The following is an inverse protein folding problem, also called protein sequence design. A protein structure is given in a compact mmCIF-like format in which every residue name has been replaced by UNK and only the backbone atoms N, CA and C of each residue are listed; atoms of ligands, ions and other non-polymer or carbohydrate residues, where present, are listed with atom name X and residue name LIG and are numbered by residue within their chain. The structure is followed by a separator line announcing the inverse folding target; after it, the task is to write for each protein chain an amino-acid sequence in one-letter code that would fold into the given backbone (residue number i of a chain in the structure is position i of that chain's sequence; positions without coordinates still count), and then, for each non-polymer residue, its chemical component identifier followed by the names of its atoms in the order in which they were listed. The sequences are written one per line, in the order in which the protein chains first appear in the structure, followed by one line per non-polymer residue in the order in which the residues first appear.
data_IF_091620665008
#
_entry.id   IF_091620665008
#
_cell.length_a   1.000
_cell.length_b   1.000
_cell.length_c   1.000
_cell.angle_alpha   90.00
_cell.angle_beta   90.00
_cell.angle_gamma   90.00
#
_symmetry.space_group_name_H-M   'P 1'
#
loop_
_entity.id
_entity.type
_entity.pdbx_description
1 polymer ?
#
# COMPACT_ATOMS: atom_id res chain seq x y z
N UNK A 1 6.03 -3.44 13.43
CA UNK A 1 5.93 -5.05 12.55
C UNK A 1 5.71 -4.80 11.13
N UNK A 2 5.15 -4.19 10.24
CA UNK A 2 5.14 -4.38 8.34
C UNK A 2 6.51 -4.26 8.28
N UNK A 3 7.45 -3.43 8.45
CA UNK A 3 8.99 -3.70 7.89
C UNK A 3 9.15 -4.74 7.92
N UNK A 4 9.30 -5.72 9.41
CA UNK A 4 9.83 -6.72 9.48
C UNK A 4 9.63 -7.73 8.96
N UNK A 5 7.91 -7.85 8.82
CA UNK A 5 7.10 -9.02 7.88
C UNK A 5 7.70 -8.76 6.26
N UNK A 6 7.83 -7.81 5.66
CA UNK A 6 7.61 -7.64 4.46
C UNK A 6 9.17 -8.07 4.24
N UNK A 7 10.28 -7.16 4.60
CA UNK A 7 11.53 -7.82 4.58
C UNK A 7 11.77 -9.22 4.64
N UNK A 8 11.38 -9.84 5.31
CA UNK A 8 11.20 -11.53 6.02
C UNK A 8 10.50 -12.00 4.88
N UNK A 9 9.16 -11.80 4.20
CA UNK A 9 8.36 -12.51 3.16
C UNK A 9 8.87 -12.16 2.09
N UNK A 10 9.55 -11.23 1.65
CA UNK A 10 10.43 -11.00 0.25
C UNK A 10 11.88 -11.20 0.25
N UNK A 11 12.47 -11.35 1.56
CA UNK A 11 14.09 -11.75 1.29
C UNK A 11 14.90 -10.14 0.71
N UNK A 12 13.86 -8.99 0.65
CA UNK A 12 14.83 -7.88 0.66
C UNK A 12 14.07 -6.51 1.54
N UNK A 13 15.38 -6.09 1.29
CA UNK A 13 15.35 -4.71 2.65
C UNK A 13 14.59 -3.35 1.79
N UNK A 14 13.69 -2.88 2.68
CA UNK A 14 12.97 -1.65 1.90
C UNK A 14 14.13 -0.54 2.22
N UNK A 15 14.75 -0.02 0.69
CA UNK A 15 15.79 1.11 1.27
C UNK A 15 15.11 2.47 0.88
N UNK A 16 14.01 2.44 -0.11
CA UNK A 16 13.42 4.11 -0.45
C UNK A 16 12.01 3.77 -0.15
N UNK A 17 11.19 4.86 0.63
CA UNK A 17 9.96 4.93 0.64
C UNK A 17 9.45 6.12 -0.22
N UNK A 18 8.10 5.74 -1.41
CA UNK A 18 8.17 7.07 -2.00
C UNK A 18 6.08 6.91 -1.54
N UNK A 19 5.93 8.96 -1.25
CA UNK A 19 4.88 8.93 -1.08
C UNK A 19 4.40 10.21 -1.87
N UNK A 20 3.04 10.54 -1.41
CA UNK A 20 3.11 12.34 -1.95
C UNK A 20 3.37 13.17 -0.64
N UNK A 21 2.78 14.37 -0.86
CA UNK A 21 3.01 15.41 0.03
C UNK A 21 2.06 15.00 1.52
N UNK A 22 1.22 14.52 1.52
CA UNK A 22 0.58 14.25 3.03
C UNK A 22 0.73 14.46 4.24
N UNK A 23 0.14 15.36 4.91
CA UNK A 23 0.29 15.61 5.95
C UNK A 23 1.64 14.67 7.04
N UNK A 24 0.55 13.15 7.15
CA UNK A 24 0.37 12.32 7.64
C UNK A 24 2.24 11.51 6.91
N UNK A 25 2.62 11.72 6.35
CA UNK A 25 3.69 11.36 5.40
C UNK A 25 5.36 12.59 5.94
N UNK A 26 4.86 13.76 6.20
CA UNK A 26 6.13 14.72 5.96
C UNK A 26 5.91 15.30 7.80
N UNK A 27 5.17 14.57 8.70
CA UNK A 27 5.41 14.53 9.95
C UNK A 27 6.79 14.56 10.28
N UNK A 28 7.63 14.93 11.84
CA UNK A 28 8.81 15.00 12.50
C UNK A 28 8.94 13.55 13.13
N UNK A 29 7.59 12.90 13.04
CA UNK A 29 7.70 11.40 14.01
C UNK A 29 8.04 10.27 13.08
N UNK A 30 7.38 11.03 11.77
CA UNK A 30 7.55 9.66 10.49
C UNK A 30 8.84 9.72 9.85
N UNK A 31 9.43 11.43 9.69
CA UNK A 31 10.74 10.57 9.13
C UNK A 31 11.65 10.63 9.96
N UNK A 32 11.82 10.44 11.48
CA UNK A 32 12.20 10.07 12.62
C UNK A 32 12.18 8.31 12.72
N UNK A 33 11.46 7.73 12.44
CA UNK A 33 10.51 6.38 12.05
C UNK A 33 11.89 6.14 10.72
N UNK A 34 11.65 6.54 9.58
CA UNK A 34 12.36 6.23 8.63
C UNK A 34 13.73 6.22 8.82
N UNK A 35 14.50 7.29 9.37
CA UNK A 35 15.52 7.93 9.83
C UNK A 35 16.66 6.54 10.70
N UNK A 36 15.70 6.22 11.81
CA UNK A 36 16.31 5.31 12.32
C UNK A 36 16.40 3.77 11.73
N UNK A 37 15.42 3.39 10.93
CA UNK A 37 15.58 2.28 9.59
C UNK A 37 16.40 2.45 8.74
N UNK A 38 17.08 3.42 8.73
CA UNK A 38 17.60 3.41 7.04
C UNK A 38 17.40 3.92 5.98
N UNK A 39 15.56 3.93 5.77
CA UNK A 39 14.84 4.24 4.82
C UNK A 39 14.92 5.19 3.83
N UNK A 40 15.27 5.62 3.21
CA UNK A 40 15.46 7.18 2.36
C UNK A 40 13.89 7.60 1.61
N UNK A 41 13.38 8.89 2.50
CA UNK A 41 12.10 8.97 1.81
C UNK A 41 12.17 10.14 0.49
N UNK A 42 11.33 9.47 -0.66
CA UNK A 42 11.27 10.37 -1.47
C UNK A 42 9.69 10.72 -1.17
N UNK A 43 9.39 12.57 -2.07
CA UNK A 43 8.45 12.89 -2.15
C UNK A 43 7.60 12.91 -3.52
N UNK A 44 6.99 12.83 -4.14
CA UNK A 44 6.38 13.13 -5.43
C UNK A 44 6.17 14.91 -5.46
N UNK A 45 6.13 15.43 -6.96
CA UNK A 45 5.78 16.69 -6.99
C UNK A 45 4.76 17.16 -6.58
N UNK A 46 4.35 18.22 -6.12
CA UNK A 46 3.59 18.88 -6.09
C UNK A 46 2.64 18.80 -7.30
N UNK A 47 1.25 18.41 -7.39
CA UNK A 47 0.74 18.60 -9.04
C UNK A 47 1.12 17.06 -9.61
N UNK A 48 1.94 16.48 -9.54
CA UNK A 48 2.42 15.16 -10.53
C UNK A 48 1.65 13.84 -10.07
N UNK A 49 0.30 13.39 -9.84
CA UNK A 49 0.14 12.44 -9.35
C UNK A 49 0.67 10.94 -9.86
N UNK A 50 0.71 11.16 -11.53
CA UNK A 50 1.48 10.79 -12.16
C UNK A 50 2.86 9.71 -10.97
N UNK A 51 3.77 10.68 -10.69
CA UNK A 51 4.86 9.74 -9.68
C UNK A 51 4.08 9.05 -8.76
N UNK A 52 2.82 9.12 -8.30
CA UNK A 52 2.75 7.87 -7.83
C UNK A 52 1.78 7.40 -8.06
N UNK A 53 1.12 7.06 -8.73
CA UNK A 53 0.70 6.16 -9.96
C UNK A 53 0.26 4.78 -9.39
N UNK A 54 1.49 4.13 -9.48
CA UNK A 54 1.27 2.49 -9.02
C UNK A 54 0.75 2.26 -7.65
N UNK A 55 1.13 3.20 -6.79
CA UNK A 55 0.30 3.01 -5.33
C UNK A 55 -1.01 3.43 -5.41
N UNK A 56 -1.58 4.32 -6.37
CA UNK A 56 -2.61 4.73 -6.24
C UNK A 56 -3.64 3.84 -7.02
N UNK A 57 -2.78 3.13 -8.44
CA UNK A 57 -3.64 1.91 -9.21
C UNK A 57 -3.64 0.66 -8.27
N UNK A 58 -2.94 0.43 -7.19
CA UNK A 58 -3.02 -0.92 -6.61
C UNK A 58 -3.82 -0.61 -5.03
N UNK A 59 -3.70 0.45 -4.70
CA UNK A 59 -5.14 1.21 -3.54
C UNK A 59 -6.48 1.07 -4.23
N UNK A 60 -6.65 1.63 -5.55
CA UNK A 60 -7.98 1.15 -6.41
C UNK A 60 -8.29 -0.30 -6.32
N UNK A 61 -7.65 -0.89 -6.95
CA UNK A 61 -7.71 -2.42 -7.64
C UNK A 61 -8.05 -3.17 -6.17
N UNK A 62 -7.54 -3.21 -4.95
CA UNK A 62 -7.68 -3.48 -3.53
C UNK A 62 -9.39 -3.23 -2.73
N UNK A 63 -9.37 -1.80 -3.05
CA UNK A 63 -10.46 -1.76 -2.79
C UNK A 63 -12.06 -1.94 -3.96
N UNK A 64 -11.65 -1.58 -5.29
CA UNK A 64 -12.49 -2.35 -6.14
C UNK A 64 -12.79 -4.02 -6.11
N UNK A 65 -11.95 -4.85 -5.74
CA UNK A 65 -11.91 -5.70 -5.58
C UNK A 65 -12.69 -6.33 -4.24
N UNK A 66 -12.62 -5.43 -2.85
CA UNK A 66 -13.54 -5.52 -1.63
C UNK A 66 -14.51 -4.83 -1.99
N UNK A 67 -15.32 -4.31 -2.59
CA UNK A 67 -16.72 -3.55 -2.99
C UNK A 67 -17.43 -4.99 -4.06
N UNK A 68 -16.31 -5.20 -5.09
CA UNK A 68 -17.06 -6.18 -5.53
C UNK A 68 -17.84 -7.97 -4.76
N UNK A 69 -16.39 -7.91 -4.18
CA UNK A 69 -16.52 -9.19 -3.24
C UNK A 69 -17.71 -8.62 -2.17
N UNK A 70 -17.74 -7.84 -1.32
CA UNK A 70 -19.33 -7.61 -0.06
C UNK A 70 -20.45 -7.42 -1.19
N UNK A 71 -20.18 -6.90 -2.33
CA UNK A 71 -21.88 -6.59 -3.20
C UNK A 71 -22.36 -8.43 -3.92
N UNK A 72 -21.58 -8.32 -4.68
CA UNK A 72 -21.70 -10.01 -5.22
C UNK A 72 -22.30 -10.74 -3.85
N UNK A 73 -21.41 -11.27 -2.44
CA UNK A 73 -22.05 -12.20 -1.51
C UNK A 73 -23.29 -11.30 -0.40
N UNK A 74 -23.55 -9.69 -1.03
CA UNK A 74 -24.81 -9.55 -0.04
C UNK A 74 -24.36 -9.02 1.44
N UNK A 75 -22.54 -9.17 1.87
CA UNK A 75 -21.84 -9.16 2.97
C UNK A 75 -22.06 -7.24 3.24
N UNK A 76 -22.47 -7.12 4.45
CA UNK A 76 -22.76 -5.79 5.07
C UNK A 76 -21.37 -4.77 5.08
N UNK A 77 -20.92 -3.69 4.64
CA UNK A 77 -19.60 -2.97 4.42
C UNK A 77 -19.35 -2.66 6.14
N UNK A 78 -19.75 -3.30 7.17
CA UNK A 78 -18.92 -3.50 8.28
C UNK A 78 -17.77 -4.36 8.20
N UNK A 79 -17.79 -5.26 7.31
CA UNK A 79 -16.50 -5.99 6.70
C UNK A 79 -15.62 -5.81 5.82
N UNK A 80 -15.66 -4.40 5.70
CA UNK A 80 -14.87 -3.63 4.72
C UNK A 80 -13.30 -4.06 4.89
N UNK A 81 -12.52 -4.44 6.21
CA UNK A 81 -11.63 -4.61 6.05
C UNK A 81 -11.34 -5.86 6.53
N UNK A 82 -12.11 -7.07 6.36
CA UNK A 82 -11.96 -8.00 5.89
C UNK A 82 -11.83 -8.61 4.11
N UNK A 83 -12.77 -7.86 3.92
CA UNK A 83 -12.89 -7.66 1.93
C UNK A 83 -11.89 -7.29 1.47
N UNK A 84 -10.73 -6.11 2.46
CA UNK A 84 -9.50 -5.47 1.78
C UNK A 84 -8.33 -6.59 1.99
N UNK A 85 -8.59 -7.52 3.35
CA UNK A 85 -7.49 -8.23 3.12
C UNK A 85 -7.36 -9.15 2.52
N UNK A 86 -8.89 -9.88 1.98
CA UNK A 86 -8.65 -10.29 1.05
C UNK A 86 -8.61 -10.34 -0.14
N UNK A 87 -9.08 -9.05 -0.57
CA UNK A 87 -8.32 -8.75 -2.13
C UNK A 87 -6.86 -8.72 -2.16
N UNK A 88 -6.09 -8.41 -0.80
CA UNK A 88 -4.75 -8.30 -0.86
C UNK A 88 -4.48 -9.37 -1.11
N UNK A 89 -4.57 -10.47 -0.04
CA UNK A 89 -4.28 -12.17 -0.45
C UNK A 89 -4.76 -12.30 -1.72
N UNK A 90 -5.21 -12.06 -2.57
CA UNK A 90 -5.83 -12.56 -3.78
C UNK A 90 -4.85 -11.90 -4.75
N UNK A 91 -4.63 -10.75 -4.70
CA UNK A 91 -3.58 -10.02 -5.76
C UNK A 91 -2.59 -9.89 -5.53
N UNK A 92 -1.96 -10.78 -4.61
CA UNK A 92 -0.76 -10.99 -4.35
C UNK A 92 -0.05 -12.35 -4.49
N UNK A 93 -1.47 -13.01 -4.96
CA UNK A 93 -1.43 -14.77 -5.40
C UNK A 93 -1.59 -14.87 -6.66
N UNK A 94 -2.40 -13.95 -7.30
CA UNK A 94 -2.96 -14.22 -8.78
C UNK A 94 -1.91 -13.74 -9.56
N UNK A 95 -1.02 -13.91 -10.74
CA UNK A 95 -0.04 -13.07 -11.69
C UNK A 95 -0.91 -12.18 -11.78
N UNK A 96 -0.76 -11.20 -12.03
CA UNK A 96 -1.04 -9.78 -12.31
C UNK A 96 0.14 -8.76 -12.96
N UNK A 97 -0.36 -7.67 -14.06
CA UNK A 97 0.99 -7.73 -14.77
C UNK A 97 1.89 -5.85 -13.69
N UNK A 98 1.29 -5.94 -12.06
CA UNK A 98 1.95 -5.15 -11.39
C UNK A 98 2.64 -6.10 -10.32
N UNK A 99 2.35 -7.39 -10.43
CA UNK A 99 3.01 -7.80 -9.53
C UNK A 99 4.14 -9.40 -10.44
N UNK A 100 4.03 -9.51 -11.52
CA UNK A 100 5.20 -9.53 -12.58
C UNK A 100 6.47 -8.98 -12.86
#
# INVERSE_FOLDING_TARGET
MFKADMENATGRKIRRLRSDNGGEYTGRLFKECLSKQGIRHEKTVPYTPQQNGLAERMNRSLVEMARCMLYHEGIDKKWWAEAVNTSAWIINRIPNTVTV
#
